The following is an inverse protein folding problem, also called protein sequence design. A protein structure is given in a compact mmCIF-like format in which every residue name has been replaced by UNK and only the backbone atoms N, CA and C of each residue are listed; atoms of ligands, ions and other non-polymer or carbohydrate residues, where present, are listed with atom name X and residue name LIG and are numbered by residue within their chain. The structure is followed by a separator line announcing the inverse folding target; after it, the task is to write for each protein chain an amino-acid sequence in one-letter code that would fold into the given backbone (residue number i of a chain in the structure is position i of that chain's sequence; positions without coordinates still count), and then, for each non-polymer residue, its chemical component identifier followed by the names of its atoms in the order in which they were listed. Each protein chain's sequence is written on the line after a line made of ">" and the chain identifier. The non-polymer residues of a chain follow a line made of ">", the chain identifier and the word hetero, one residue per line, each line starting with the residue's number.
data_IF_062368802171
#
_entry.id   IF_062368802171
#
_cell.length_a   1.000
_cell.length_b   1.000
_cell.length_c   1.000
_cell.angle_alpha   90.00
_cell.angle_beta   90.00
_cell.angle_gamma   90.00
#
_symmetry.space_group_name_H-M   'P 1'
#
loop_
_entity.id
_entity.type
_entity.pdbx_description
1 polymer ?
#
# COMPACT_ATOMS: atom_id res chain seq x y z
N UNK A 1 -13.80 12.77 15.44
CA UNK A 1 -13.48 10.99 16.12
C UNK A 1 -11.79 11.48 16.48
N UNK A 2 -11.48 10.85 17.36
CA UNK A 2 -9.87 10.16 17.93
C UNK A 2 -9.53 9.56 16.77
N UNK A 3 -7.87 9.36 16.79
CA UNK A 3 -7.19 8.40 15.93
C UNK A 3 -7.44 7.07 16.50
N UNK A 4 -7.87 6.62 17.77
CA UNK A 4 -8.80 5.53 18.17
C UNK A 4 -9.44 5.24 18.05
N UNK A 5 -10.78 5.81 17.81
CA UNK A 5 -11.88 5.69 17.12
C UNK A 5 -11.38 5.67 15.38
N UNK A 6 -10.78 6.14 14.76
CA UNK A 6 -10.64 6.31 14.13
C UNK A 6 -9.84 3.98 13.50
N UNK A 7 -8.98 4.11 13.93
CA UNK A 7 -8.28 2.61 14.33
C UNK A 7 -9.32 1.79 14.50
N UNK A 8 -10.22 1.70 15.36
CA UNK A 8 -11.40 1.10 15.88
C UNK A 8 -12.14 0.75 14.59
N UNK A 9 -12.73 2.09 14.04
CA UNK A 9 -13.36 1.62 12.71
C UNK A 9 -12.94 0.93 11.41
N UNK A 10 -11.12 0.96 11.25
CA UNK A 10 -10.84 0.39 10.18
C UNK A 10 -10.62 -0.80 10.42
N UNK A 11 -9.75 -1.38 12.03
CA UNK A 11 -9.76 -2.81 12.15
C UNK A 11 -11.29 -3.46 11.94
N UNK A 12 -12.12 -3.02 12.63
CA UNK A 12 -13.65 -3.68 12.72
C UNK A 12 -13.79 -3.61 11.11
N UNK A 13 -14.03 -3.31 10.23
CA UNK A 13 -13.81 -3.10 8.74
C UNK A 13 -13.49 -4.31 7.92
N UNK A 14 -12.11 -4.24 8.29
CA UNK A 14 -11.36 -5.06 7.90
C UNK A 14 -11.30 -6.23 8.46
N UNK A 15 -11.79 -6.67 9.75
CA UNK A 15 -12.67 -8.06 9.94
C UNK A 15 -13.78 -8.34 9.12
N UNK A 16 -14.38 -7.72 8.85
CA UNK A 16 -15.70 -8.22 8.22
C UNK A 16 -15.28 -8.73 6.79
N UNK A 17 -14.24 -7.99 6.13
CA UNK A 17 -13.69 -8.85 4.91
C UNK A 17 -13.93 -9.94 4.51
N UNK A 18 -14.46 -10.25 3.25
CA UNK A 18 -14.49 -11.89 3.08
C UNK A 18 -13.50 -12.62 2.67
N UNK A 19 -11.99 -12.06 2.19
CA UNK A 19 -11.03 -12.88 2.57
C UNK A 19 -9.78 -11.78 2.34
N UNK A 20 -8.89 -12.67 2.77
CA UNK A 20 -7.51 -11.57 3.06
C UNK A 20 -7.17 -10.66 1.85
N UNK A 21 -7.43 -11.35 0.56
CA UNK A 21 -7.30 -10.00 -0.60
C UNK A 21 -8.48 -8.88 -0.46
N UNK A 22 -9.54 -9.07 -0.03
CA UNK A 22 -10.53 -7.82 -0.03
C UNK A 22 -9.58 -6.80 1.13
N UNK A 23 -9.34 -7.49 2.39
CA UNK A 23 -8.49 -6.58 3.42
C UNK A 23 -7.48 -6.08 2.82
N UNK A 24 -6.25 -6.75 2.08
CA UNK A 24 -5.23 -6.12 1.23
C UNK A 24 -6.01 -5.18 0.36
N UNK A 25 -6.73 -4.99 -0.57
CA UNK A 25 -7.54 -4.14 -0.96
C UNK A 25 -7.37 -2.84 -0.28
N UNK A 26 -8.90 -3.44 0.81
CA UNK A 26 -8.77 -1.66 2.04
C UNK A 26 -7.78 -1.30 2.50
N UNK A 27 -6.56 -2.03 3.35
CA UNK A 27 -5.52 -1.27 4.19
C UNK A 27 -4.48 -1.15 2.86
N UNK A 28 -4.26 -1.46 1.82
CA UNK A 28 -3.54 -0.78 0.30
C UNK A 28 -4.57 1.14 0.18
N UNK A 29 -5.77 0.91 0.38
CA UNK A 29 -6.69 2.13 0.10
C UNK A 29 -6.48 2.86 1.23
N UNK A 30 -6.67 2.29 2.42
CA UNK A 30 -6.16 3.50 3.44
C UNK A 30 -4.40 4.08 3.37
N UNK A 31 -3.77 3.37 3.23
CA UNK A 31 -2.79 4.20 2.90
C UNK A 31 -2.56 5.50 2.29
N UNK A 32 -3.24 5.50 0.98
CA UNK A 32 -3.31 6.55 0.18
C UNK A 32 -4.00 7.94 0.81
N UNK A 33 -4.96 7.27 1.96
CA UNK A 33 -6.24 8.33 2.18
C UNK A 33 -5.22 9.04 3.47
N UNK A 34 -4.98 8.22 4.34
CA UNK A 34 -4.42 8.27 5.36
C UNK A 34 -3.44 7.93 6.08
N UNK A 35 -1.85 8.17 5.52
CA UNK A 35 -0.19 7.26 6.11
C UNK A 35 -0.24 7.20 7.58
N UNK A 36 -0.79 8.21 8.54
CA UNK A 36 -0.96 8.10 9.36
C UNK A 36 -1.81 6.90 10.49
N UNK A 37 -3.09 6.78 9.76
CA UNK A 37 -3.76 5.91 10.44
C UNK A 37 -3.20 4.38 10.24
N UNK A 38 -2.90 4.14 8.32
CA UNK A 38 -2.66 2.87 8.22
C UNK A 38 -1.21 2.30 8.89
N UNK A 39 -0.62 3.32 9.57
CA UNK A 39 0.95 3.09 9.97
C UNK A 39 -0.05 2.55 11.51
N UNK A 40 -0.66 3.88 11.84
CA UNK A 40 -0.84 3.66 13.73
C UNK A 40 -1.93 1.81 13.31
N UNK A 41 -2.74 1.68 12.54
CA UNK A 41 -3.61 0.46 12.84
C UNK A 41 -2.53 -1.04 12.55
N UNK A 42 -1.65 -1.01 11.39
CA UNK A 42 -1.13 -1.80 11.36
C UNK A 42 0.01 -1.95 12.73
N UNK A 43 0.88 -1.12 12.95
CA UNK A 43 1.42 -1.12 14.24
C UNK A 43 0.68 -2.18 15.56
N UNK A 44 -0.70 -1.51 15.79
CA UNK A 44 -1.36 -1.86 16.64
C UNK A 44 -1.99 -3.52 16.78
N UNK A 45 -1.91 -4.22 15.11
CA UNK A 45 -2.46 -4.98 14.96
C UNK A 45 -1.07 -6.28 14.14
N UNK A 46 0.24 -5.98 14.01
CA UNK A 46 0.84 -6.18 13.50
C UNK A 46 1.07 -7.94 13.34
N UNK A 47 0.79 -8.56 14.19
CA UNK A 47 0.42 -10.31 14.06
C UNK A 47 -0.30 -10.48 13.66
N UNK A 48 -1.62 -9.92 13.25
CA UNK A 48 -2.71 -9.91 12.45
C UNK A 48 -2.42 -9.49 10.46
N UNK A 49 -1.98 -8.24 10.58
CA UNK A 49 -2.39 -7.60 9.67
C UNK A 49 -0.62 -7.87 8.44
N UNK A 50 0.28 -8.49 9.21
CA UNK A 50 1.75 -8.64 8.75
C UNK A 50 1.29 -9.52 7.38
N UNK A 51 0.77 -10.76 7.49
CA UNK A 51 0.50 -12.04 6.69
C UNK A 51 -0.29 -11.12 5.29
N UNK A 52 -1.78 -10.19 5.55
CA UNK A 52 -2.04 -9.52 4.76
C UNK A 52 -1.41 -8.13 3.97
N UNK A 53 -0.49 -7.39 4.73
CA UNK A 53 0.16 -6.47 4.05
C UNK A 53 1.24 -7.16 3.04
N UNK A 54 1.81 -8.51 3.68
CA UNK A 54 3.05 -8.83 2.75
C UNK A 54 2.90 -10.78 2.63
N UNK A 55 3.82 -11.21 2.56
CA UNK A 55 3.46 -12.63 2.35
C UNK A 55 2.70 -13.10 3.49
N UNK A 56 1.73 -13.91 3.29
CA UNK A 56 1.49 -14.49 1.35
C UNK A 56 0.45 -13.41 0.32
N UNK A 57 -0.26 -12.48 1.15
CA UNK A 57 -1.30 -12.60 0.24
C UNK A 57 -1.33 -10.74 -0.41
N UNK A 58 0.24 -10.24 -0.43
CA UNK A 58 1.10 -9.37 -1.80
C UNK A 58 0.95 -10.61 -2.52
N UNK A 59 1.88 -11.52 -2.38
CA UNK A 59 1.87 -11.98 -4.06
C UNK A 59 0.36 -12.69 -4.83
N UNK A 60 -0.99 -12.84 -4.07
CA UNK A 60 -2.00 -12.93 -4.91
C UNK A 60 -2.77 -11.89 -5.28
N UNK A 61 -1.88 -10.74 -4.49
CA UNK A 61 -2.28 -9.46 -5.28
C UNK A 61 -1.86 -8.92 -5.93
N UNK A 62 -0.20 -9.00 -6.08
CA UNK A 62 0.54 -9.35 -7.81
C UNK A 62 -0.07 -9.93 -9.01
N UNK A 63 -0.50 -10.94 -8.81
CA UNK A 63 -0.98 -11.83 -9.75
C UNK A 63 -2.56 -11.22 -10.42
N UNK A 64 -3.21 -10.49 -9.08
CA UNK A 64 -4.40 -9.65 -9.86
C UNK A 64 -4.41 -8.57 -9.81
N UNK A 65 -2.54 -7.81 -10.26
CA UNK A 65 -2.52 -6.46 -10.12
C UNK A 65 -3.28 -5.64 -11.18
N UNK A 66 -3.39 -6.06 -11.87
CA UNK A 66 -4.57 -5.20 -13.13
C UNK A 66 -5.38 -5.10 -12.75
N UNK A 67 -6.50 -6.27 -11.80
CA UNK A 67 -7.69 -5.41 -11.57
C UNK A 67 -7.88 -4.61 -10.61
N UNK A 68 -6.89 -4.51 -9.85
CA UNK A 68 -6.85 -3.72 -8.25
C UNK A 68 -6.34 -1.79 -8.89
N UNK A 69 -7.48 -1.25 -8.65
CA UNK A 69 -7.20 -0.06 -8.72
C UNK A 69 -6.39 0.69 -7.84
N UNK A 70 -5.61 1.42 -8.17
CA UNK A 70 -4.91 1.99 -7.25
C UNK A 70 -4.08 3.38 -7.46
N UNK A 71 -3.55 4.03 -6.53
CA UNK A 71 -2.37 5.32 -7.13
C UNK A 71 -1.41 5.04 -7.13
N UNK A 72 -0.41 5.73 -8.16
CA UNK A 72 0.79 5.49 -8.07
C UNK A 72 1.48 5.31 -7.36
N UNK A 73 2.06 4.50 -6.69
CA UNK A 73 2.94 4.66 -5.59
C UNK A 73 4.34 4.09 -5.58
N UNK A 74 4.41 4.07 -6.96
CA UNK A 74 5.81 3.60 -7.30
C UNK A 74 6.25 4.09 -8.80
N UNK A 75 7.50 4.05 -8.90
CA UNK A 75 8.19 4.02 -10.63
C UNK A 75 8.69 3.04 -11.21
N UNK A 76 8.45 2.91 -12.43
CA UNK A 76 8.58 1.45 -13.68
C UNK A 76 9.58 2.51 -14.27
N UNK A 77 10.61 1.07 -14.17
CA UNK A 77 11.74 1.88 -15.02
C UNK A 77 11.85 0.32 -15.84
N UNK A 78 11.78 0.50 -17.22
CA UNK A 78 11.92 -0.30 -17.64
C UNK A 78 13.06 -0.56 -19.14
N UNK A 79 13.10 -1.76 -19.52
CA UNK A 79 14.70 -1.74 -20.84
C UNK A 79 14.87 -0.70 -21.89
N UNK A 80 14.13 -0.03 -21.75
CA UNK A 80 13.71 0.99 -23.22
C UNK A 80 13.97 2.00 -22.09
N UNK A 81 14.22 2.72 -21.14
CA UNK A 81 14.82 3.92 -20.37
C UNK A 81 16.33 3.57 -19.67
N UNK A 82 17.01 2.50 -20.69
CA UNK A 82 18.50 2.50 -20.75
C UNK A 82 19.62 3.06 -20.78
N UNK A 83 19.28 4.69 -20.37
CA UNK A 83 20.35 5.32 -20.13
C UNK A 83 20.04 6.32 -18.31
N UNK A 84 21.30 6.60 -17.49
CA UNK A 84 21.67 7.73 -16.86
C UNK A 84 20.48 8.64 -16.93
N UNK A 85 20.30 9.37 -18.08
CA UNK A 85 19.81 10.66 -18.37
C UNK A 85 18.15 10.18 -18.33
N UNK A 86 17.80 8.95 -18.92
CA UNK A 86 16.71 8.71 -18.62
C UNK A 86 15.74 8.11 -17.48
N UNK A 87 17.03 7.24 -17.15
CA UNK A 87 16.41 6.95 -15.29
C UNK A 87 16.47 8.12 -14.76
N UNK A 88 17.01 8.92 -14.96
CA UNK A 88 17.14 10.57 -14.14
C UNK A 88 15.81 11.32 -14.44
N UNK A 89 15.02 11.34 -15.37
CA UNK A 89 14.24 11.66 -15.63
C UNK A 89 12.58 11.00 -14.94
N UNK A 90 13.15 10.14 -15.03
CA UNK A 90 11.84 9.32 -14.27
C UNK A 90 12.03 9.30 -13.10
N UNK A 91 12.86 9.33 -12.17
CA UNK A 91 13.41 9.41 -11.18
C UNK A 91 12.93 11.03 -10.45
N UNK A 92 12.82 11.76 -11.45
CA UNK A 92 12.83 13.32 -11.05
C UNK A 92 11.33 13.68 -11.35
N UNK A 93 10.09 12.61 -11.75
CA UNK A 93 9.34 12.53 -11.40
C UNK A 93 8.46 12.17 -10.16
N UNK A 94 9.48 11.52 -9.55
CA UNK A 94 8.64 11.37 -7.75
C UNK A 94 8.63 12.12 -6.56
N UNK A 95 7.77 12.62 -6.53
CA UNK A 95 7.28 13.68 -5.98
C UNK A 95 7.93 14.35 -4.35
N UNK A 96 9.02 13.12 -3.95
CA UNK A 96 9.44 13.27 -2.76
C UNK A 96 11.02 13.61 -3.27
N UNK A 97 11.55 14.71 -2.92
CA UNK A 97 13.02 14.65 -3.71
C UNK A 97 14.30 14.23 -2.11
N UNK A 98 13.37 13.96 -1.11
CA UNK A 98 14.57 13.63 -0.01
C UNK A 98 14.30 11.83 0.34
N UNK A 99 14.44 10.92 -1.01
CA UNK A 99 14.62 9.38 -1.09
C UNK A 99 15.88 9.38 -0.16
N UNK A 100 15.91 8.52 1.00
CA UNK A 100 17.09 7.79 1.86
C UNK A 100 17.88 6.98 1.22
#
# INVERSE_FOLDING_TARGET
>A
MTAEQQAYRVITKLREQPNDLAKYVQIDSLQDRNEKLFYRVLCDNIKELMPIVYTPTVGQACQKFGFIYRNPKGLYVTINDNSISKIYQILANWPSTNVK
#
